data_IF_442166958176
#
_entry.id   IF_442166958176
#
_cell.length_a   1.000
_cell.length_b   1.000
_cell.length_c   1.000
_cell.angle_alpha   90.00
_cell.angle_beta   90.00
_cell.angle_gamma   90.00
#
_symmetry.space_group_name_H-M   'P 1'
#
loop_
_entity.id
_entity.type
_entity.pdbx_description
1 polymer ?
#
# COMPACT_ATOMS: atom_id res chain seq x y z
N UNK A 1 -31.33 -12.21 4.63
CA UNK A 1 -29.99 -11.70 3.90
C UNK A 1 -30.00 -11.83 2.47
N UNK A 2 -29.34 -11.43 1.99
CA UNK A 2 -29.13 -11.30 0.36
C UNK A 2 -27.89 -11.64 -0.20
N UNK A 3 -27.65 -12.82 -0.15
CA UNK A 3 -26.70 -13.63 -0.79
C UNK A 3 -25.91 -13.37 -2.27
N UNK A 4 -24.83 -12.44 -2.35
CA UNK A 4 -24.01 -12.25 -3.83
C UNK A 4 -22.50 -12.68 -3.44
N UNK A 5 -22.30 -13.04 -4.92
CA UNK A 5 -21.10 -13.61 -5.46
C UNK A 5 -20.22 -12.00 -6.11
N UNK A 6 -18.92 -11.91 -5.39
CA UNK A 6 -18.23 -10.50 -5.89
C UNK A 6 -17.29 -11.00 -7.24
N UNK A 7 -17.12 -10.54 -8.46
CA UNK A 7 -15.90 -10.72 -9.45
C UNK A 7 -15.31 -9.39 -9.64
N UNK A 8 -14.24 -9.33 -9.09
CA UNK A 8 -13.14 -8.25 -9.42
C UNK A 8 -12.21 -8.85 -10.35
N UNK A 9 -12.20 -7.28 -11.62
CA UNK A 9 -11.59 -7.62 -12.40
C UNK A 9 -10.56 -5.86 -12.45
N UNK A 10 -9.28 -6.21 -12.30
CA UNK A 10 -8.62 -5.11 -12.14
C UNK A 10 -7.42 -4.73 -12.98
N UNK A 11 -6.36 -4.01 -13.16
CA UNK A 11 -4.90 -3.93 -13.66
C UNK A 11 -4.50 -4.63 -12.52
N UNK A 12 -3.74 -5.53 -12.97
CA UNK A 12 -1.74 -5.82 -12.38
C UNK A 12 -1.21 -4.64 -12.13
N UNK A 13 0.40 -4.55 -11.05
CA UNK A 13 1.10 -3.78 -10.64
C UNK A 13 1.74 -3.43 -12.69
N UNK A 14 2.17 -1.85 -12.50
CA UNK A 14 2.42 -1.45 -13.79
C UNK A 14 3.57 -0.17 -13.81
N UNK A 15 5.03 -0.63 -14.40
CA UNK A 15 6.12 -0.13 -14.21
C UNK A 15 6.58 0.43 -15.58
N UNK A 16 6.72 1.61 -16.14
CA UNK A 16 6.79 2.58 -17.55
C UNK A 16 8.26 3.20 -17.06
N UNK A 17 8.87 3.91 -18.24
CA UNK A 17 10.03 4.37 -17.92
C UNK A 17 9.69 6.02 -17.35
N UNK A 18 8.18 6.34 -17.41
CA UNK A 18 7.98 7.45 -16.51
C UNK A 18 6.26 6.56 -16.03
N UNK A 19 5.90 6.83 -14.44
CA UNK A 19 4.94 6.67 -14.13
C UNK A 19 4.55 7.85 -13.56
N UNK A 20 3.14 7.86 -14.22
CA UNK A 20 2.43 9.49 -13.48
C UNK A 20 1.91 8.81 -12.21
N UNK A 21 0.52 9.78 -11.62
CA UNK A 21 0.06 9.92 -10.68
C UNK A 21 -1.47 8.70 -10.76
N UNK A 22 -1.76 8.29 -12.12
CA UNK A 22 -2.57 7.11 -12.63
C UNK A 22 -1.58 5.65 -12.53
N UNK A 23 -0.61 5.37 -12.68
CA UNK A 23 0.09 4.48 -12.18
C UNK A 23 0.58 4.21 -11.11
N UNK A 24 0.52 5.20 -9.81
CA UNK A 24 0.71 5.39 -8.63
C UNK A 24 -0.43 4.48 -7.82
N UNK A 25 -1.71 5.70 -8.63
CA UNK A 25 -3.03 4.58 -7.97
C UNK A 25 -3.19 3.30 -8.03
N UNK A 26 -3.00 3.14 -9.46
CA UNK A 26 -3.36 1.40 -9.26
C UNK A 26 -2.15 0.44 -8.85
N UNK A 27 -1.08 0.99 -8.98
CA UNK A 27 0.05 0.25 -7.47
C UNK A 27 -0.61 0.04 -6.30
N UNK A 28 -0.95 1.62 -6.29
CA UNK A 28 -1.64 1.56 -4.66
C UNK A 28 -2.90 0.57 -4.22
N UNK A 29 -3.85 0.41 -5.16
CA UNK A 29 -4.71 -0.48 -4.89
C UNK A 29 -4.24 -1.80 -5.17
N UNK A 30 -3.07 -2.50 -6.21
CA UNK A 30 -2.51 -3.34 -6.09
C UNK A 30 -2.07 -3.84 -4.74
N UNK A 31 -1.07 -2.97 -3.97
CA UNK A 31 -0.61 -3.48 -2.99
C UNK A 31 -2.15 -3.05 -1.62
N UNK A 32 -2.82 -3.04 -1.78
CA UNK A 32 -4.15 -2.85 -1.02
C UNK A 32 -4.35 -5.05 -1.20
N UNK A 33 -4.28 -5.12 -2.35
CA UNK A 33 -5.11 -6.64 -2.74
C UNK A 33 -4.36 -7.64 -2.28
N UNK A 34 -2.72 -7.05 -2.33
CA UNK A 34 -1.72 -7.80 -1.90
C UNK A 34 -1.18 -8.14 -0.40
N UNK A 35 -2.23 -6.93 0.23
CA UNK A 35 -2.31 -7.27 1.86
C UNK A 35 -3.06 -7.86 2.40
N UNK A 36 -4.54 -7.77 1.46
CA UNK A 36 -5.73 -8.85 1.62
C UNK A 36 -5.37 -10.05 1.46
N UNK A 37 -4.86 -10.68 0.68
CA UNK A 37 -4.43 -11.80 0.53
C UNK A 37 -3.13 -12.29 1.18
N UNK A 38 -2.10 -11.51 1.71
CA UNK A 38 -0.96 -12.31 2.23
C UNK A 38 -2.06 -12.33 3.59
N UNK A 39 -2.84 -10.97 4.37
CA UNK A 39 -3.85 -11.63 5.72
C UNK A 39 -4.80 -12.83 5.33
N UNK A 40 -5.78 -12.67 4.33
CA UNK A 40 -6.75 -13.93 4.12
C UNK A 40 -6.13 -15.48 4.08
N UNK A 41 -4.89 -15.45 3.61
CA UNK A 41 -4.29 -16.75 3.20
C UNK A 41 -3.40 -17.25 3.85
N UNK A 42 -2.60 -16.37 4.46
CA UNK A 42 -1.13 -16.90 5.60
C UNK A 42 -2.05 -16.65 6.87
N UNK A 43 -2.60 -15.39 7.51
CA UNK A 43 -2.62 -14.97 8.82
C UNK A 43 -3.68 -16.35 8.97
N UNK A 44 -4.71 -15.98 8.55
CA UNK A 44 -6.02 -16.95 8.96
C UNK A 44 -5.94 -18.30 8.82
N UNK A 45 -5.45 -18.80 7.58
CA UNK A 45 -5.08 -20.44 8.03
C UNK A 45 -4.17 -21.06 9.03
N UNK A 46 -3.15 -19.97 8.99
CA UNK A 46 -1.94 -20.18 9.92
C UNK A 46 -2.72 -20.66 11.55
N UNK A 47 -3.76 -19.10 11.72
CA UNK A 47 -4.75 -19.22 13.12
C UNK A 47 -5.65 -20.51 12.95
N UNK A 48 -6.11 -21.12 11.78
CA UNK A 48 -6.92 -22.56 12.07
C UNK A 48 -6.14 -23.33 12.27
N UNK A 49 -4.97 -23.46 11.66
CA UNK A 49 -3.82 -24.33 11.91
C UNK A 49 -3.56 -25.07 13.48
N UNK A 50 -3.69 -23.98 13.77
CA UNK A 50 -3.22 -23.41 15.14
C UNK A 50 -4.46 -23.99 16.03
N UNK A 51 -5.28 -23.95 16.18
CA UNK A 51 -6.56 -23.77 16.58
C UNK A 51 -7.05 -25.49 16.22
N UNK A 52 -6.87 -26.07 15.36
CA UNK A 52 -7.35 -27.49 14.94
C UNK A 52 -6.30 -28.38 15.70
N UNK A 53 -4.95 -27.59 16.14
CA UNK A 53 -4.01 -28.37 16.71
C UNK A 53 -2.88 -29.26 16.07
N UNK A 54 -3.15 -28.30 14.12
CA UNK A 54 -2.33 -29.19 12.97
C UNK A 54 -0.96 -29.03 13.26
N UNK A 55 -0.08 -29.86 13.32
CA UNK A 55 1.47 -29.99 13.77
C UNK A 55 2.18 -29.43 12.26
N UNK A 56 1.98 -27.93 12.16
CA UNK A 56 3.01 -27.00 10.68
C UNK A 56 3.68 -26.54 11.15
N UNK A 57 4.74 -25.84 10.04
CA UNK A 57 5.72 -25.11 9.94
C UNK A 57 5.26 -23.85 10.00
N UNK A 58 5.37 -23.13 10.19
CA UNK A 58 5.00 -21.00 10.36
C UNK A 58 5.78 -20.71 8.80
N UNK A 59 4.84 -20.27 8.47
CA UNK A 59 5.34 -19.64 6.78
C UNK A 59 5.14 -18.45 7.30
N UNK A 60 7.13 -18.06 7.19
CA UNK A 60 7.12 -16.50 7.12
C UNK A 60 6.95 -16.15 5.55
N UNK A 61 5.77 -14.42 5.56
CA UNK A 61 5.48 -13.86 4.50
C UNK A 61 6.32 -12.59 4.64
N UNK A 62 6.19 -11.67 3.76
CA UNK A 62 6.81 -10.55 3.39
C UNK A 62 5.70 -9.62 3.87
N UNK A 63 5.42 -8.85 5.07
CA UNK A 63 4.20 -8.37 4.87
C UNK A 63 4.62 -6.74 4.53
N UNK A 64 3.40 -6.06 3.74
CA UNK A 64 3.84 -4.57 2.62
C UNK A 64 3.18 -3.56 3.64
N UNK A 65 3.00 -3.88 4.93
CA UNK A 65 2.04 -2.59 5.95
C UNK A 65 2.88 -1.82 6.06
N UNK A 66 4.02 -1.79 6.07
CA UNK A 66 4.81 -0.60 6.14
C UNK A 66 5.02 0.55 4.80
N UNK A 67 4.63 -0.24 3.33
CA UNK A 67 4.40 0.84 2.60
C UNK A 67 3.10 1.07 2.30
N UNK A 68 2.06 0.27 2.69
CA UNK A 68 0.45 1.17 2.80
C UNK A 68 0.26 2.22 3.53
N UNK A 69 1.13 2.06 4.72
CA UNK A 69 1.18 3.14 5.53
C UNK A 69 1.93 4.34 5.52
N UNK A 70 3.28 4.20 4.56
CA UNK A 70 3.97 5.41 4.27
C UNK A 70 2.83 5.77 2.94
N UNK A 71 1.87 4.86 1.91
CA UNK A 71 1.21 5.00 1.18
C UNK A 71 0.08 6.22 1.19
N UNK A 72 -0.86 5.40 2.21
CA UNK A 72 -2.28 5.97 2.31
C UNK A 72 -2.59 6.04 3.97
N UNK A 73 -1.69 4.97 4.39
CA UNK A 73 -2.91 4.61 6.24
C UNK A 73 -2.36 5.43 6.94
N UNK A 74 -0.87 6.16 7.47
CA UNK A 74 -0.64 6.67 8.52
C UNK A 74 -0.72 8.22 8.29
N UNK A 75 -0.21 8.78 9.78
CA UNK A 75 -0.50 10.89 9.45
C UNK A 75 0.85 10.68 8.54
N UNK A 76 0.79 12.27 8.14
CA UNK A 76 1.43 13.10 7.42
C UNK A 76 2.05 11.69 6.13
N UNK A 77 1.24 11.14 5.71
CA UNK A 77 1.84 10.17 4.48
C UNK A 77 1.39 10.60 3.02
N UNK A 78 1.87 9.76 1.84
CA UNK A 78 2.45 10.20 0.42
C UNK A 78 1.22 10.98 0.16
N UNK A 79 0.08 10.21 -0.02
CA UNK A 79 -1.04 10.67 -0.10
C UNK A 79 -1.69 11.85 0.70
N UNK A 80 -1.52 11.74 1.80
CA UNK A 80 -2.05 12.86 2.30
C UNK A 80 -1.37 14.74 2.44
N UNK A 81 0.39 14.21 2.02
CA UNK A 81 0.81 15.18 1.59
C UNK A 81 0.60 15.96 0.30
N UNK A 82 0.18 14.87 -0.74
CA UNK A 82 0.02 15.45 -2.18
C UNK A 82 -1.26 16.03 -1.77
N UNK A 83 -2.46 15.46 -1.04
CA UNK A 83 -3.53 16.17 -1.42
C UNK A 83 -3.69 17.52 -0.30
N UNK A 84 -2.81 18.35 0.35
CA UNK A 84 -2.40 19.16 0.99
C UNK A 84 -1.95 20.12 0.13
N UNK A 85 -0.79 20.01 -0.41
CA UNK A 85 -0.07 20.19 -1.35
C UNK A 85 -0.92 20.77 -2.79
N UNK A 86 -2.18 20.01 -3.10
CA UNK A 86 -2.77 20.43 -4.38
C UNK A 86 -3.57 21.54 -3.72
N UNK A 87 -4.25 21.45 -2.60
CA UNK A 87 -5.14 22.85 -2.38
C UNK A 87 -4.45 23.56 -1.40
N UNK A 88 -3.01 24.15 -1.58
CA UNK A 88 -2.05 25.01 -1.18
C UNK A 88 -2.15 26.11 -2.74
N UNK A 89 -2.59 27.48 -1.86
CA UNK A 89 -2.57 28.73 -2.85
C UNK A 89 -1.30 28.65 -3.91
N UNK A 90 -0.43 28.12 -3.41
CA UNK A 90 1.32 28.49 -4.24
C UNK A 90 1.66 27.05 -4.27
N UNK A 91 0.65 26.05 -4.16
CA UNK A 91 1.51 24.66 -4.02
C UNK A 91 2.41 24.10 -5.74
N UNK A 92 3.37 23.78 -5.59
CA UNK A 92 3.98 23.35 -6.91
C UNK A 92 4.59 22.03 -6.65
N UNK A 93 4.58 21.32 -7.75
CA UNK A 93 5.10 19.78 -7.41
C UNK A 93 7.17 19.98 -7.08
N UNK A 94 7.52 20.78 -6.63
CA UNK A 94 8.94 21.16 -6.40
C UNK A 94 8.63 21.34 -4.78
N UNK A 95 7.65 21.87 -4.21
CA UNK A 95 7.11 22.34 -2.82
C UNK A 95 6.87 20.71 -2.43
N UNK A 96 6.00 20.18 -2.96
CA UNK A 96 5.78 18.84 -3.03
C UNK A 96 6.80 18.01 -2.77
N UNK A 97 7.64 17.97 -3.64
CA UNK A 97 8.60 16.96 -3.16
C UNK A 97 9.20 17.49 -2.36
N UNK A 98 9.45 18.93 -2.15
CA UNK A 98 10.65 19.56 -0.59
C UNK A 98 10.02 18.70 0.34
N UNK A 99 8.27 18.68 0.08
CA UNK A 99 7.36 18.41 1.38
C UNK A 99 8.07 16.86 1.61
N UNK A 100 8.10 16.02 0.31
CA UNK A 100 7.77 14.50 0.94
C UNK A 100 9.54 13.91 1.23
N UNK A 101 10.81 14.68 0.40
CA UNK A 101 11.62 14.68 1.01
C UNK A 101 12.17 14.48 2.81
N UNK A 102 11.27 16.15 2.68
CA UNK A 102 11.63 16.07 4.23
C UNK A 102 10.85 15.65 5.47
N UNK A 103 9.71 15.05 4.90
CA UNK A 103 9.00 13.93 6.26
C UNK A 103 9.50 12.62 5.79
N UNK A 104 9.61 12.50 4.60
CA UNK A 104 9.87 10.68 4.26
C UNK A 104 11.73 9.95 4.23
N UNK A 105 12.45 11.30 3.83
CA UNK A 105 13.75 11.23 3.33
C UNK A 105 14.11 9.81 4.02
N UNK A 106 14.02 9.45 5.58
CA UNK A 106 14.59 8.11 5.86
C UNK A 106 13.98 6.88 6.02
N UNK A 107 12.49 7.16 5.44
CA UNK A 107 11.95 6.03 5.46
C UNK A 107 12.21 5.11 4.56
N UNK A 108 12.84 3.74 4.84
CA UNK A 108 13.31 2.59 3.88
C UNK A 108 12.68 2.07 2.95
N UNK A 109 11.12 2.39 2.85
CA UNK A 109 10.40 2.22 1.47
C UNK A 109 10.30 3.58 0.96
N UNK A 110 10.81 4.96 1.24
CA UNK A 110 11.15 6.42 0.23
C UNK A 110 12.50 6.14 -0.69
N UNK A 111 12.51 6.29 -1.35
CA UNK A 111 13.97 6.63 -1.92
C UNK A 111 13.98 7.84 -2.92
N UNK A 112 14.92 8.59 -3.03
CA UNK A 112 14.88 9.53 -3.54
C UNK A 112 15.65 9.65 -4.87
N UNK A 113 14.86 10.35 -5.91
CA UNK A 113 15.32 10.68 -6.97
C UNK A 113 16.89 11.09 -7.21
#
# INVERSE_FOLDING_TARGET
MRTAIGVLDIFGFENFDQNSFEQFCINFANENLQQFFVRHIFKLEQEEYNHEGINWQHIEFVDNQDALDLIALKQLNIMALIDEESKFPKGTDQTMLAKLHKTHGLHRNYLKP
#
